data_IF_688954202459
#
_entry.id   IF_688954202459
#
_cell.length_a   1.000
_cell.length_b   1.000
_cell.length_c   1.000
_cell.angle_alpha   90.00
_cell.angle_beta   90.00
_cell.angle_gamma   90.00
#
_symmetry.space_group_name_H-M   'P 1'
#
loop_
_entity.id
_entity.type
_entity.pdbx_description
1 polymer ?
2 non-polymer ?
3 water ?
#
# COMPACT_ATOMS: atom_id res chain seq x y z
N UNK A 1 -29.69 6.05 2.61
CA UNK A 1 -29.62 4.92 3.58
C UNK A 1 -29.02 5.37 4.91
N UNK A 2 -29.29 4.60 5.96
CA UNK A 2 -28.78 4.93 7.29
C UNK A 2 -27.37 4.39 7.48
N UNK A 3 -26.61 5.00 8.38
CA UNK A 3 -25.25 4.53 8.62
C UNK A 3 -24.78 4.82 10.03
N UNK A 4 -23.69 4.16 10.41
CA UNK A 4 -23.08 4.31 11.72
C UNK A 4 -21.58 4.20 11.54
N UNK A 5 -20.84 4.69 12.51
CA UNK A 5 -19.39 4.58 12.46
C UNK A 5 -18.86 4.30 13.87
N UNK A 6 -17.76 3.57 13.94
CA UNK A 6 -17.15 3.21 15.22
C UNK A 6 -15.64 3.28 15.08
N UNK A 7 -14.97 3.82 16.09
CA UNK A 7 -13.53 3.90 16.05
C UNK A 7 -12.95 2.56 16.49
N UNK A 8 -11.73 2.27 16.07
CA UNK A 8 -11.06 1.06 16.49
C UNK A 8 -9.61 1.44 16.78
N UNK A 9 -9.03 0.78 17.77
CA UNK A 9 -7.64 1.01 18.15
C UNK A 9 -7.14 -0.40 18.41
N UNK A 10 -6.43 -0.94 17.43
CA UNK A 10 -5.95 -2.32 17.48
C UNK A 10 -4.44 -2.48 17.67
N UNK A 11 -4.03 -3.22 18.70
CA UNK A 11 -2.59 -3.41 18.91
C UNK A 11 -2.02 -4.21 17.76
N UNK A 12 -0.79 -3.90 17.35
CA UNK A 12 -0.16 -4.64 16.27
C UNK A 12 0.30 -5.98 16.85
N UNK A 13 0.41 -7.01 16.01
CA UNK A 13 0.83 -8.33 16.47
C UNK A 13 2.22 -8.25 17.07
N UNK A 14 2.98 -7.27 16.61
CA UNK A 14 4.32 -7.01 17.12
C UNK A 14 4.72 -5.62 16.62
N UNK A 15 5.50 -4.89 17.44
CA UNK A 15 5.95 -3.54 17.10
C UNK A 15 6.60 -3.35 15.73
N UNK A 16 6.35 -2.18 15.16
CA UNK A 16 6.92 -1.81 13.86
C UNK A 16 7.71 -0.53 14.07
N UNK A 17 8.98 -0.54 13.67
CA UNK A 17 9.83 0.62 13.83
C UNK A 17 10.28 1.21 12.51
N UNK A 18 10.20 2.55 12.42
CA UNK A 18 10.62 3.27 11.22
C UNK A 18 11.55 4.39 11.67
N UNK A 19 11.99 5.21 10.71
CA UNK A 19 12.88 6.32 11.03
C UNK A 19 12.10 7.51 11.60
N UNK A 20 10.77 7.37 11.62
CA UNK A 20 9.92 8.44 12.13
C UNK A 20 9.31 8.10 13.48
N UNK A 21 9.77 6.99 14.07
CA UNK A 21 9.26 6.60 15.37
C UNK A 21 8.83 5.15 15.46
N UNK A 22 8.23 4.80 16.59
CA UNK A 22 7.76 3.44 16.84
C UNK A 22 6.26 3.45 17.11
N UNK A 23 5.56 2.45 16.57
CA UNK A 23 4.11 2.34 16.75
C UNK A 23 3.77 0.92 17.19
N UNK A 24 2.85 0.81 18.15
CA UNK A 24 2.45 -0.49 18.66
C UNK A 24 0.98 -0.78 18.38
N UNK A 25 0.32 0.13 17.68
CA UNK A 25 -1.09 -0.08 17.37
C UNK A 25 -1.50 0.69 16.12
N UNK A 26 -2.62 0.29 15.55
CA UNK A 26 -3.19 0.96 14.38
C UNK A 26 -4.62 1.31 14.72
N UNK A 27 -5.03 2.53 14.38
CA UNK A 27 -6.39 2.97 14.64
C UNK A 27 -7.08 3.37 13.35
N UNK A 28 -8.41 3.43 13.40
CA UNK A 28 -9.17 3.79 12.22
C UNK A 28 -10.66 3.86 12.54
N UNK A 29 -11.46 3.91 11.50
CA UNK A 29 -12.92 3.99 11.62
C UNK A 29 -13.56 2.91 10.76
N UNK A 30 -14.59 2.27 11.31
CA UNK A 30 -15.35 1.28 10.55
C UNK A 30 -16.71 1.92 10.28
N UNK A 31 -17.20 1.75 9.06
CA UNK A 31 -18.49 2.30 8.66
C UNK A 31 -19.46 1.16 8.41
N UNK A 32 -20.70 1.29 8.91
CA UNK A 32 -21.72 0.28 8.67
C UNK A 32 -22.93 0.99 8.08
N UNK A 33 -23.30 0.60 6.86
CA UNK A 33 -24.43 1.19 6.16
C UNK A 33 -25.56 0.16 6.07
N UNK A 34 -26.80 0.62 6.12
CA UNK A 34 -27.95 -0.29 6.03
C UNK A 34 -29.11 0.36 5.29
N UNK A 35 -29.67 -0.34 4.31
CA UNK A 35 -30.81 0.21 3.57
C UNK A 35 -32.13 -0.17 4.21
N UNK A 36 -33.24 0.28 3.60
CA UNK A 36 -34.58 0.03 4.12
C UNK A 36 -34.99 -1.44 4.23
N UNK A 37 -34.31 -2.30 3.48
CA UNK A 37 -34.63 -3.72 3.47
C UNK A 37 -33.72 -4.54 4.39
N UNK A 38 -32.75 -3.89 5.00
CA UNK A 38 -31.85 -4.61 5.89
C UNK A 38 -30.54 -5.04 5.24
N UNK A 39 -30.30 -4.63 4.00
CA UNK A 39 -29.05 -4.98 3.33
C UNK A 39 -27.98 -4.11 3.99
N UNK A 40 -26.80 -4.68 4.17
CA UNK A 40 -25.73 -3.94 4.83
C UNK A 40 -24.47 -3.77 3.99
N UNK A 41 -23.71 -2.73 4.33
CA UNK A 41 -22.45 -2.45 3.65
C UNK A 41 -21.45 -2.04 4.70
N UNK A 42 -20.16 -2.23 4.42
CA UNK A 42 -19.11 -1.88 5.39
C UNK A 42 -17.93 -1.21 4.70
N UNK A 43 -17.27 -0.29 5.40
CA UNK A 43 -16.12 0.40 4.85
C UNK A 43 -15.13 0.69 5.97
N UNK A 44 -13.90 1.01 5.60
CA UNK A 44 -12.88 1.32 6.60
C UNK A 44 -12.08 2.57 6.23
N UNK A 45 -11.93 3.47 7.18
CA UNK A 45 -11.18 4.71 6.99
C UNK A 45 -9.99 4.59 7.92
N UNK A 46 -8.79 4.45 7.35
CA UNK A 46 -7.60 4.28 8.18
C UNK A 46 -6.35 5.00 7.69
N UNK A 47 -6.33 6.34 7.79
CA UNK A 47 -5.14 7.06 7.34
C UNK A 47 -3.95 6.59 8.17
N UNK A 48 -2.76 6.63 7.59
CA UNK A 48 -1.55 6.18 8.26
C UNK A 48 -0.75 7.38 8.76
N UNK A 49 -0.51 7.46 10.07
CA UNK A 49 0.24 8.58 10.64
C UNK A 49 1.54 8.86 9.90
N UNK A 50 1.75 10.11 9.51
CA UNK A 50 2.96 10.47 8.80
C UNK A 50 2.86 10.44 7.29
N UNK A 51 1.91 9.65 6.78
CA UNK A 51 1.73 9.54 5.34
C UNK A 51 0.63 10.50 4.88
N UNK A 52 1.04 11.60 4.26
CA UNK A 52 0.07 12.58 3.80
C UNK A 52 -0.37 13.45 4.96
N UNK A 53 -1.29 14.39 4.68
CA UNK A 53 -1.78 15.32 5.69
C UNK A 53 -3.08 14.91 6.39
N UNK A 54 -3.72 13.86 5.91
CA UNK A 54 -4.98 13.43 6.52
C UNK A 54 -4.74 12.81 7.89
N UNK A 55 -5.55 13.21 8.86
CA UNK A 55 -5.44 12.67 10.21
C UNK A 55 -6.74 11.98 10.56
N UNK A 56 -6.67 10.98 11.44
CA UNK A 56 -7.86 10.27 11.86
C UNK A 56 -8.84 11.26 12.51
N UNK A 57 -8.32 12.21 13.28
CA UNK A 57 -9.20 13.17 13.94
C UNK A 57 -10.00 14.00 12.95
N UNK A 58 -9.41 14.30 11.79
CA UNK A 58 -10.11 15.07 10.77
C UNK A 58 -11.21 14.19 10.15
N UNK A 59 -10.92 12.89 10.04
CA UNK A 59 -11.90 11.95 9.49
C UNK A 59 -13.07 11.81 10.46
N UNK A 60 -12.77 11.78 11.75
CA UNK A 60 -13.80 11.67 12.77
C UNK A 60 -14.70 12.90 12.70
N UNK A 61 -14.08 14.07 12.59
CA UNK A 61 -14.84 15.32 12.50
C UNK A 61 -15.79 15.26 11.30
N UNK A 62 -15.29 14.77 10.17
CA UNK A 62 -16.11 14.65 8.97
C UNK A 62 -17.32 13.75 9.27
N UNK A 63 -17.06 12.60 9.88
CA UNK A 63 -18.13 11.67 10.21
C UNK A 63 -19.19 12.31 11.10
N UNK A 64 -18.78 13.17 12.01
CA UNK A 64 -19.72 13.80 12.91
C UNK A 64 -20.49 14.94 12.22
N UNK A 65 -19.94 15.44 11.12
CA UNK A 65 -20.57 16.54 10.38
C UNK A 65 -21.56 16.07 9.32
N UNK A 66 -21.38 14.85 8.82
CA UNK A 66 -22.25 14.31 7.79
C UNK A 66 -23.67 14.03 8.28
N UNK A 67 -24.65 14.10 7.37
CA UNK A 67 -26.06 13.86 7.69
C UNK A 67 -26.31 12.42 8.15
N UNK A 68 -27.46 12.19 8.76
CA UNK A 68 -27.81 10.86 9.23
C UNK A 68 -28.09 9.89 8.10
N UNK A 69 -28.19 10.42 6.89
CA UNK A 69 -28.46 9.59 5.73
C UNK A 69 -27.36 9.85 4.70
N UNK A 70 -27.14 8.89 3.81
CA UNK A 70 -26.11 9.05 2.80
C UNK A 70 -26.67 8.98 1.39
N UNK A 71 -26.08 9.76 0.50
CA UNK A 71 -26.47 9.82 -0.91
C UNK A 71 -25.20 10.15 -1.68
N UNK A 72 -25.20 9.87 -2.99
CA UNK A 72 -24.01 10.16 -3.81
C UNK A 72 -23.61 11.63 -3.69
N UNK A 73 -24.59 12.52 -3.73
CA UNK A 73 -24.32 13.95 -3.63
C UNK A 73 -23.70 14.31 -2.28
N UNK A 74 -24.20 13.70 -1.21
CA UNK A 74 -23.68 13.98 0.13
C UNK A 74 -22.23 13.52 0.24
N UNK A 76 -20.18 13.32 -2.10
CA UNK A 76 -19.36 14.12 -3.01
C UNK A 76 -18.84 15.36 -2.28
N UNK A 77 -19.40 15.65 -1.12
CA UNK A 77 -18.97 16.81 -0.34
C UNK A 77 -17.75 16.50 0.52
N UNK A 78 -17.37 15.23 0.59
CA UNK A 78 -16.21 14.85 1.39
C UNK A 78 -14.97 15.51 0.78
N UNK A 79 -14.24 16.29 1.59
CA UNK A 79 -13.03 16.98 1.14
C UNK A 79 -12.02 16.09 0.44
N UNK A 80 -11.41 16.61 -0.61
CA UNK A 80 -10.40 15.87 -1.36
C UNK A 80 -9.19 15.69 -0.45
N UNK A 81 -9.11 16.53 0.58
CA UNK A 81 -8.00 16.47 1.53
C UNK A 81 -8.11 15.28 2.48
N UNK A 82 -9.20 14.53 2.39
CA UNK A 82 -9.40 13.35 3.24
C UNK A 82 -9.58 12.11 2.36
N UNK A 83 -8.51 11.71 1.66
CA UNK A 83 -8.58 10.55 0.77
C UNK A 83 -8.96 9.20 1.39
N UNK A 84 -8.52 8.94 2.61
CA UNK A 84 -8.87 7.67 3.26
C UNK A 84 -10.38 7.66 3.53
N UNK A 85 -10.94 8.82 3.88
CA UNK A 85 -12.36 8.91 4.13
C UNK A 85 -13.12 8.67 2.82
N UNK A 86 -12.62 9.22 1.71
CA UNK A 86 -13.27 9.01 0.42
C UNK A 86 -13.29 7.52 0.10
N UNK A 87 -12.18 6.86 0.36
CA UNK A 87 -12.07 5.42 0.11
C UNK A 87 -13.08 4.66 0.97
N UNK A 88 -13.10 4.96 2.27
CA UNK A 88 -14.00 4.28 3.18
C UNK A 88 -15.48 4.40 2.82
N UNK A 89 -15.92 5.62 2.54
CA UNK A 89 -17.32 5.83 2.19
C UNK A 89 -17.65 5.24 0.82
N UNK A 90 -16.76 5.43 -0.15
CA UNK A 90 -16.98 4.89 -1.48
C UNK A 90 -17.10 3.37 -1.47
N UNK A 91 -16.16 2.70 -0.81
CA UNK A 91 -16.20 1.25 -0.75
C UNK A 91 -17.39 0.74 0.08
N UNK A 92 -17.74 1.48 1.13
CA UNK A 92 -18.86 1.09 1.97
C UNK A 92 -20.15 1.12 1.15
N UNK A 93 -20.35 2.22 0.43
CA UNK A 93 -21.54 2.39 -0.41
C UNK A 93 -21.66 1.28 -1.44
N UNK A 94 -20.57 1.01 -2.14
CA UNK A 94 -20.57 -0.03 -3.16
C UNK A 94 -20.84 -1.43 -2.63
N UNK A 95 -20.50 -1.67 -1.36
CA UNK A 95 -20.68 -3.00 -0.78
C UNK A 95 -22.10 -3.30 -0.32
N UNK A 96 -22.95 -2.28 -0.19
CA UNK A 96 -24.31 -2.50 0.28
C UNK A 96 -25.04 -3.55 -0.55
N UNK A 97 -25.39 -4.66 0.09
CA UNK A 97 -26.10 -5.73 -0.60
C UNK A 97 -25.25 -6.55 -1.54
N UNK A 98 -23.93 -6.40 -1.45
CA UNK A 98 -23.01 -7.13 -2.32
C UNK A 98 -22.03 -8.03 -1.57
N UNK A 99 -22.13 -8.05 -0.25
CA UNK A 99 -21.23 -8.89 0.55
C UNK A 99 -21.79 -10.29 0.75
N UNK A 100 -20.90 -11.30 0.80
CA UNK A 100 -19.44 -11.19 0.66
C UNK A 100 -18.98 -11.08 -0.78
N UNK A 101 -17.79 -10.52 -0.96
CA UNK A 101 -17.19 -10.33 -2.28
C UNK A 101 -16.48 -11.56 -2.81
N UNK A 102 -16.45 -11.68 -4.13
CA UNK A 102 -15.74 -12.77 -4.79
C UNK A 102 -14.31 -12.24 -4.91
N UNK A 103 -13.35 -12.99 -4.39
CA UNK A 103 -11.94 -12.56 -4.46
C UNK A 103 -11.05 -13.73 -4.83
N UNK A 104 -9.76 -13.46 -4.99
CA UNK A 104 -8.79 -14.50 -5.34
C UNK A 104 -7.45 -14.19 -4.69
N UNK A 105 -6.61 -15.23 -4.47
CA UNK A 105 -5.29 -15.13 -3.85
C UNK A 105 -4.14 -14.66 -4.76
N UNK A 106 -4.07 -13.36 -5.02
CA UNK A 106 -3.02 -12.81 -5.87
C UNK A 106 -1.63 -13.06 -5.26
N UNK A 107 -0.59 -13.07 -6.11
CA UNK A 107 0.77 -13.30 -5.59
C UNK A 107 1.10 -12.17 -4.61
N UNK A 108 1.71 -12.54 -3.48
CA UNK A 108 2.09 -11.57 -2.45
C UNK A 108 3.61 -11.47 -2.33
N UNK A 109 4.11 -10.25 -2.16
CA UNK A 109 5.55 -10.04 -2.02
C UNK A 109 5.99 -10.34 -0.58
N UNK A 110 7.05 -11.13 -0.44
CA UNK A 110 7.57 -11.48 0.87
C UNK A 110 8.66 -10.51 1.29
N UNK A 111 8.65 -10.09 2.56
CA UNK A 111 9.64 -9.14 3.04
C UNK A 111 10.88 -9.84 3.59
N UNK A 112 12.03 -9.19 3.42
CA UNK A 112 13.30 -9.71 3.92
C UNK A 112 13.89 -8.64 4.84
N UNK A 113 14.29 -9.05 6.05
CA UNK A 113 14.87 -8.13 7.00
C UNK A 113 16.19 -7.54 6.54
N UNK A 114 16.54 -6.37 7.09
CA UNK A 114 17.78 -5.71 6.71
C UNK A 114 18.98 -6.57 7.11
N UNK A 115 20.11 -6.32 6.45
CA UNK A 115 21.29 -7.08 6.79
C UNK A 115 21.39 -8.49 6.24
N UNK A 116 22.34 -9.24 6.78
CA UNK A 116 22.59 -10.61 6.34
C UNK A 116 21.40 -11.54 6.56
N UNK A 117 20.44 -11.10 7.37
CA UNK A 117 19.25 -11.91 7.64
C UNK A 117 18.51 -12.28 6.36
N UNK A 118 18.57 -11.41 5.36
CA UNK A 118 17.90 -11.64 4.09
C UNK A 118 18.29 -12.99 3.49
N UNK A 119 19.51 -13.43 3.77
CA UNK A 119 20.02 -14.68 3.21
C UNK A 119 19.41 -15.94 3.82
N UNK A 120 18.71 -15.79 4.93
CA UNK A 120 18.11 -16.94 5.60
C UNK A 120 16.59 -16.83 5.72
N UNK A 121 16.02 -15.74 5.23
CA UNK A 121 14.57 -15.53 5.36
C UNK A 121 13.73 -15.70 4.09
N UNK A 122 14.35 -15.93 2.94
CA UNK A 122 13.58 -16.09 1.72
C UNK A 122 13.09 -17.51 1.47
N UNK A 123 13.83 -18.48 1.97
CA UNK A 123 13.51 -19.88 1.76
C UNK A 123 12.11 -20.33 2.17
N UNK A 124 11.71 -20.00 3.39
CA UNK A 124 10.40 -20.40 3.87
C UNK A 124 9.28 -19.79 3.03
N UNK A 125 9.42 -18.52 2.66
CA UNK A 125 8.42 -17.85 1.84
C UNK A 125 8.37 -18.45 0.43
N UNK A 126 9.54 -18.74 -0.12
CA UNK A 126 9.62 -19.32 -1.45
C UNK A 126 8.93 -20.69 -1.45
N UNK A 127 9.18 -21.47 -0.41
CA UNK A 127 8.57 -22.80 -0.31
C UNK A 127 7.07 -22.77 -0.09
N UNK A 128 6.55 -21.56 0.15
CA UNK A 128 5.12 -21.35 0.35
C UNK A 128 4.51 -20.68 -0.88
N UNK A 129 5.29 -20.64 -1.95
CA UNK A 129 4.80 -20.08 -3.21
C UNK A 129 5.09 -18.63 -3.51
N UNK A 130 5.79 -17.93 -2.63
CA UNK A 130 6.10 -16.52 -2.87
C UNK A 130 7.37 -16.40 -3.70
N UNK A 131 7.30 -15.68 -4.81
CA UNK A 131 8.45 -15.53 -5.69
C UNK A 131 8.98 -14.11 -5.85
N UNK A 132 8.33 -13.15 -5.20
CA UNK A 132 8.78 -11.77 -5.25
C UNK A 132 9.13 -11.40 -3.82
N UNK A 133 10.25 -10.71 -3.63
CA UNK A 133 10.71 -10.31 -2.31
C UNK A 133 11.08 -8.83 -2.28
N UNK A 134 11.06 -8.24 -1.09
CA UNK A 134 11.46 -6.85 -0.93
C UNK A 134 12.38 -6.80 0.27
N UNK A 135 13.62 -6.38 0.02
CA UNK A 135 14.63 -6.30 1.06
C UNK A 135 14.92 -4.86 1.42
N UNK A 136 14.98 -4.61 2.73
CA UNK A 136 15.24 -3.28 3.26
C UNK A 136 16.73 -2.94 3.17
N UNK A 137 17.04 -1.82 2.55
CA UNK A 137 18.43 -1.37 2.40
C UNK A 137 18.60 0.04 2.97
N UNK A 138 19.84 0.50 3.02
CA UNK A 138 20.11 1.82 3.56
C UNK A 138 20.25 1.76 5.07
N UNK A 139 20.43 0.54 5.59
CA UNK A 139 20.59 0.33 7.02
C UNK A 139 22.07 0.16 7.36
N UNK A 141 26.23 -0.10 5.63
CA UNK A 141 26.95 0.68 4.63
C UNK A 141 26.63 0.11 3.25
N UNK A 142 26.70 0.97 2.21
CA UNK A 142 26.41 0.49 0.85
C UNK A 142 27.26 -0.72 0.47
N UNK A 143 28.53 -0.69 0.86
CA UNK A 143 29.45 -1.79 0.56
C UNK A 143 28.97 -3.11 1.17
N UNK A 144 28.59 -3.06 2.45
CA UNK A 144 28.13 -4.25 3.15
C UNK A 144 26.86 -4.81 2.51
N UNK A 145 25.90 -3.93 2.23
CA UNK A 145 24.65 -4.39 1.64
C UNK A 145 24.85 -4.91 0.23
N UNK A 146 25.79 -4.33 -0.51
CA UNK A 146 26.06 -4.78 -1.86
C UNK A 146 26.68 -6.17 -1.85
N UNK A 147 27.49 -6.46 -0.84
CA UNK A 147 28.12 -7.77 -0.72
C UNK A 147 27.01 -8.78 -0.43
N UNK A 148 26.11 -8.42 0.46
CA UNK A 148 24.99 -9.29 0.81
C UNK A 148 24.10 -9.49 -0.42
N UNK A 149 23.87 -8.41 -1.17
CA UNK A 149 23.03 -8.49 -2.35
C UNK A 149 23.60 -9.45 -3.39
N UNK A 150 24.92 -9.41 -3.57
CA UNK A 150 25.56 -10.29 -4.53
C UNK A 150 25.28 -11.74 -4.14
N UNK A 151 25.40 -12.03 -2.84
CA UNK A 151 25.16 -13.38 -2.35
C UNK A 151 23.69 -13.76 -2.49
N UNK A 152 22.82 -12.80 -2.19
CA UNK A 152 21.38 -13.04 -2.28
C UNK A 152 20.93 -13.36 -3.70
N UNK A 153 21.40 -12.56 -4.66
CA UNK A 153 21.04 -12.77 -6.05
C UNK A 153 21.50 -14.13 -6.55
N UNK A 154 22.66 -14.58 -6.06
CA UNK A 154 23.20 -15.87 -6.46
C UNK A 154 22.46 -17.03 -5.80
N UNK A 155 21.94 -16.79 -4.60
CA UNK A 155 21.23 -17.82 -3.86
C UNK A 155 19.76 -18.01 -4.26
N UNK A 156 19.09 -16.90 -4.60
CA UNK A 156 17.69 -16.97 -4.99
C UNK A 156 17.49 -17.90 -6.18
N UNK A 157 16.41 -18.68 -6.18
CA UNK A 157 16.14 -19.60 -7.28
C UNK A 157 15.76 -18.92 -8.59
N UNK A 158 15.87 -19.65 -9.71
CA UNK A 158 15.53 -19.08 -11.00
C UNK A 158 14.06 -18.63 -10.94
N UNK A 159 13.78 -17.45 -11.48
CA UNK A 159 12.41 -16.95 -11.47
C UNK A 159 12.11 -15.99 -10.33
N UNK A 160 13.04 -15.87 -9.39
CA UNK A 160 12.84 -14.96 -8.27
C UNK A 160 12.90 -13.51 -8.74
N UNK A 161 12.13 -12.66 -8.06
CA UNK A 161 12.08 -11.23 -8.38
C UNK A 161 12.38 -10.52 -7.07
N UNK A 162 13.25 -9.51 -7.12
CA UNK A 162 13.64 -8.80 -5.91
C UNK A 162 13.49 -7.29 -5.98
N UNK A 163 12.89 -6.73 -4.94
CA UNK A 163 12.71 -5.29 -4.83
C UNK A 163 13.62 -4.84 -3.70
N UNK A 164 14.16 -3.64 -3.80
CA UNK A 164 15.01 -3.09 -2.75
C UNK A 164 14.30 -1.86 -2.24
N UNK A 165 14.12 -1.75 -0.93
CA UNK A 165 13.44 -0.57 -0.40
C UNK A 165 14.38 0.23 0.49
N UNK A 166 14.73 1.43 0.04
CA UNK A 166 15.62 2.29 0.80
C UNK A 166 14.87 3.20 1.77
N UNK A 167 13.54 3.20 1.68
CA UNK A 167 12.70 4.02 2.55
C UNK A 167 13.13 5.49 2.56
N UNK A 168 13.62 5.96 1.42
CA UNK A 168 14.08 7.33 1.28
C UNK A 168 15.23 7.71 2.18
N UNK A 169 16.05 6.72 2.54
CA UNK A 169 17.16 6.97 3.45
C UNK A 169 18.51 7.32 2.83
N UNK A 170 18.64 7.16 1.51
CA UNK A 170 19.91 7.50 0.86
C UNK A 170 20.01 8.98 0.51
N UNK A 171 21.23 9.51 0.49
CA UNK A 171 21.41 10.88 0.06
C UNK A 171 21.67 10.75 -1.43
N UNK A 172 21.70 11.87 -2.14
CA UNK A 172 21.89 11.84 -3.59
C UNK A 172 23.14 11.10 -4.08
N UNK A 173 24.29 11.35 -3.46
CA UNK A 173 25.52 10.69 -3.89
C UNK A 173 25.47 9.17 -3.68
N UNK A 174 24.91 8.75 -2.56
CA UNK A 174 24.80 7.32 -2.25
C UNK A 174 23.85 6.63 -3.22
N UNK A 175 22.74 7.28 -3.54
CA UNK A 175 21.79 6.71 -4.47
C UNK A 175 22.44 6.55 -5.84
N UNK A 176 23.16 7.58 -6.26
CA UNK A 176 23.82 7.53 -7.55
C UNK A 176 24.81 6.36 -7.64
N UNK A 177 25.61 6.16 -6.60
CA UNK A 177 26.57 5.06 -6.60
C UNK A 177 25.85 3.72 -6.60
N UNK A 178 24.74 3.63 -5.88
CA UNK A 178 23.97 2.39 -5.82
C UNK A 178 23.42 2.00 -7.18
N UNK A 179 22.88 2.96 -7.92
CA UNK A 179 22.34 2.66 -9.23
C UNK A 179 23.45 2.28 -10.21
N UNK A 180 24.64 2.82 -10.01
CA UNK A 180 25.76 2.46 -10.89
C UNK A 180 26.11 1.01 -10.61
N UNK A 181 26.09 0.64 -9.33
CA UNK A 181 26.41 -0.73 -8.94
C UNK A 181 25.36 -1.68 -9.52
N UNK A 182 24.09 -1.32 -9.35
CA UNK A 182 22.99 -2.13 -9.86
C UNK A 182 23.03 -2.25 -11.37
N UNK A 183 23.32 -1.15 -12.05
CA UNK A 183 23.39 -1.14 -13.50
C UNK A 183 24.37 -2.22 -13.98
N UNK A 184 25.41 -2.44 -13.20
CA UNK A 184 26.43 -3.44 -13.53
C UNK A 184 26.15 -4.83 -12.97
N UNK A 185 26.25 -4.94 -11.65
CA UNK A 185 26.06 -6.21 -10.95
C UNK A 185 24.61 -6.63 -10.76
N UNK A 186 23.68 -5.74 -11.12
CA UNK A 186 22.28 -6.06 -10.97
C UNK A 186 21.88 -7.24 -11.85
N UNK A 187 21.05 -8.11 -11.30
CA UNK A 187 20.60 -9.28 -12.04
C UNK A 187 19.21 -9.00 -12.61
N UNK A 188 18.83 -9.73 -13.65
CA UNK A 188 17.51 -9.54 -14.22
C UNK A 188 16.47 -9.82 -13.15
N UNK A 189 16.94 -10.11 -11.94
CA UNK A 189 16.08 -10.40 -10.81
C UNK A 189 15.65 -9.15 -10.05
N UNK A 190 16.30 -8.01 -10.29
CA UNK A 190 15.94 -6.77 -9.61
C UNK A 190 14.74 -6.11 -10.28
N UNK A 191 13.59 -6.12 -9.62
CA UNK A 191 12.38 -5.52 -10.17
C UNK A 191 12.47 -3.99 -10.13
N UNK A 192 12.88 -3.46 -9.00
CA UNK A 192 13.03 -2.02 -8.84
C UNK A 192 13.59 -1.63 -7.49
N UNK A 193 13.98 -0.38 -7.37
CA UNK A 193 14.47 0.15 -6.10
C UNK A 193 13.35 1.08 -5.65
N UNK A 194 12.81 0.82 -4.47
CA UNK A 194 11.71 1.61 -3.93
C UNK A 194 12.19 2.80 -3.12
N UNK A 195 11.70 3.98 -3.48
CA UNK A 195 12.02 5.25 -2.81
C UNK A 195 13.50 5.41 -2.42
N UNK A 196 14.38 5.55 -3.42
CA UNK A 196 15.81 5.70 -3.09
C UNK A 196 16.12 6.98 -2.31
N UNK A 197 15.36 8.04 -2.59
CA UNK A 197 15.57 9.33 -1.92
C UNK A 197 14.30 9.78 -1.22
N UNK A 198 14.41 10.69 -0.25
CA UNK A 198 13.22 11.17 0.46
C UNK A 198 12.34 11.98 -0.49
N UNK A 199 11.03 12.04 -0.22
CA UNK A 199 10.08 12.78 -1.06
C UNK A 199 10.43 14.22 -1.40
N UNK A 200 11.13 14.92 -0.51
CA UNK A 200 11.48 16.32 -0.77
C UNK A 200 12.45 16.50 -1.93
N UNK A 201 13.21 15.46 -2.25
CA UNK A 201 14.17 15.54 -3.34
C UNK A 201 13.55 15.00 -4.62
N UNK A 202 12.43 15.57 -5.01
CA UNK A 202 11.72 15.11 -6.20
C UNK A 202 12.46 15.31 -7.51
N UNK A 203 13.22 16.40 -7.64
CA UNK A 203 13.94 16.64 -8.88
C UNK A 203 15.01 15.57 -9.09
N UNK A 204 15.68 15.20 -8.01
CA UNK A 204 16.72 14.16 -8.07
C UNK A 204 16.06 12.82 -8.37
N UNK A 205 14.91 12.56 -7.75
CA UNK A 205 14.19 11.31 -7.98
C UNK A 205 13.87 11.17 -9.47
N UNK A 206 13.28 12.21 -10.04
CA UNK A 206 12.91 12.19 -11.45
C UNK A 206 14.13 12.03 -12.33
N UNK A 207 15.17 12.81 -12.07
CA UNK A 207 16.39 12.73 -12.86
C UNK A 207 16.99 11.33 -12.84
N UNK A 208 17.09 10.75 -11.64
CA UNK A 208 17.62 9.39 -11.53
C UNK A 208 16.79 8.41 -12.35
N UNK A 209 15.47 8.47 -12.18
CA UNK A 209 14.59 7.55 -12.92
C UNK A 209 14.74 7.67 -14.42
N UNK A 210 15.01 8.89 -14.89
CA UNK A 210 15.16 9.15 -16.32
C UNK A 210 16.54 8.82 -16.88
N UNK A 211 17.48 8.46 -16.02
CA UNK A 211 18.84 8.18 -16.49
C UNK A 211 19.43 6.81 -16.13
N UNK A 212 18.96 6.20 -15.04
CA UNK A 212 19.49 4.91 -14.66
C UNK A 212 18.69 3.77 -15.31
N UNK A 213 19.35 2.62 -15.49
CA UNK A 213 18.71 1.48 -16.11
C UNK A 213 17.76 0.73 -15.18
N UNK A 214 18.14 0.62 -13.92
CA UNK A 214 17.30 -0.06 -12.93
C UNK A 214 16.05 0.78 -12.65
N UNK A 215 14.89 0.14 -12.64
CA UNK A 215 13.64 0.84 -12.41
C UNK A 215 13.51 1.37 -10.98
N UNK A 216 12.79 2.46 -10.83
CA UNK A 216 12.58 3.07 -9.53
C UNK A 216 11.09 3.15 -9.23
N UNK A 217 10.73 2.92 -7.97
CA UNK A 217 9.33 2.98 -7.55
C UNK A 217 9.12 4.05 -6.49
N UNK A 218 8.00 4.77 -6.61
CA UNK A 218 7.66 5.79 -5.62
C UNK A 218 6.72 5.15 -4.62
N UNK A 219 6.96 5.41 -3.33
CA UNK A 219 6.11 4.85 -2.28
C UNK A 219 5.76 6.00 -1.36
N UNK A 220 6.70 6.41 -0.51
CA UNK A 220 6.47 7.51 0.41
C UNK A 220 6.05 8.78 -0.35
N UNK A 221 6.53 8.90 -1.59
CA UNK A 221 6.20 10.05 -2.43
C UNK A 221 4.78 10.07 -2.96
N UNK A 222 4.12 8.90 -2.98
CA UNK A 222 2.75 8.85 -3.50
C UNK A 222 1.74 8.22 -2.56
N UNK A 223 0.97 9.07 -1.88
CA UNK A 223 -0.06 8.60 -0.96
C UNK A 223 -1.43 8.81 -1.58
N UNK A 224 -1.72 10.05 -1.96
CA UNK A 224 -3.02 10.40 -2.53
C UNK A 224 -3.07 10.43 -4.05
N UNK A 225 -4.28 10.44 -4.59
CA UNK A 225 -4.47 10.51 -6.02
C UNK A 225 -3.80 11.76 -6.54
N UNK A 226 -3.87 12.84 -5.76
CA UNK A 226 -3.27 14.11 -6.15
C UNK A 226 -1.76 13.98 -6.38
N UNK A 227 -1.08 13.24 -5.50
CA UNK A 227 0.36 13.07 -5.64
C UNK A 227 0.68 12.18 -6.83
N UNK A 228 -0.13 11.16 -7.05
CA UNK A 228 0.11 10.28 -8.20
C UNK A 228 -0.07 11.10 -9.47
N UNK A 229 -1.14 11.90 -9.51
CA UNK A 229 -1.41 12.73 -10.67
C UNK A 229 -0.22 13.66 -10.95
N UNK A 230 0.30 14.28 -9.89
CA UNK A 230 1.43 15.19 -10.04
C UNK A 230 2.64 14.50 -10.66
N UNK A 231 2.92 13.28 -10.23
CA UNK A 231 4.05 12.54 -10.77
C UNK A 231 3.81 12.08 -12.20
N UNK A 232 2.56 11.78 -12.53
CA UNK A 232 2.23 11.37 -13.89
C UNK A 232 2.49 12.57 -14.80
N UNK A 233 2.06 13.75 -14.36
CA UNK A 233 2.26 14.95 -15.17
C UNK A 233 3.72 15.37 -15.25
N UNK A 234 4.54 14.89 -14.32
CA UNK A 234 5.97 15.19 -14.34
C UNK A 234 6.69 14.22 -15.28
N UNK A 235 5.97 13.21 -15.76
CA UNK A 235 6.55 12.24 -16.66
C UNK A 235 7.31 11.11 -15.97
N UNK A 236 6.87 10.73 -14.78
CA UNK A 236 7.53 9.65 -14.04
C UNK A 236 7.54 8.40 -14.90
N UNK A 237 8.72 7.82 -15.17
CA UNK A 237 8.83 6.62 -15.99
C UNK A 237 8.84 5.31 -15.20
N UNK A 238 8.91 5.42 -13.87
CA UNK A 238 8.97 4.25 -13.03
C UNK A 238 7.65 3.70 -12.51
N UNK A 239 7.73 3.01 -11.38
CA UNK A 239 6.57 2.40 -10.75
C UNK A 239 5.94 3.29 -9.68
N UNK A 240 4.67 3.03 -9.41
CA UNK A 240 3.90 3.75 -8.39
C UNK A 240 3.40 2.70 -7.42
N UNK A 241 3.73 2.85 -6.14
CA UNK A 241 3.24 1.91 -5.13
C UNK A 241 1.95 2.53 -4.61
N UNK A 242 0.82 1.94 -4.97
CA UNK A 242 -0.48 2.45 -4.58
C UNK A 242 -1.02 1.84 -3.29
N UNK A 243 -1.29 2.69 -2.29
CA UNK A 243 -1.89 2.22 -1.05
C UNK A 243 -3.34 2.63 -1.21
N UNK A 244 -4.14 1.73 -1.78
CA UNK A 244 -5.55 2.01 -2.07
C UNK A 244 -6.36 2.57 -0.90
N UNK A 245 -6.15 2.06 0.30
CA UNK A 245 -6.89 2.55 1.47
C UNK A 245 -6.61 4.01 1.83
N UNK A 246 -5.49 4.56 1.35
CA UNK A 246 -5.11 5.94 1.66
C UNK A 246 -5.23 6.88 0.48
N UNK A 247 -5.45 6.28 -0.69
CA UNK A 247 -5.51 6.95 -1.98
C UNK A 247 -6.63 7.94 -2.28
N UNK A 248 -7.85 7.57 -1.92
CA UNK A 248 -9.02 8.39 -2.20
C UNK A 248 -10.09 7.49 -2.77
N UNK A 249 -11.01 8.05 -3.55
CA UNK A 249 -12.07 7.26 -4.16
C UNK A 249 -11.42 6.33 -5.20
N UNK A 250 -11.68 5.00 -5.11
CA UNK A 250 -11.09 4.07 -6.08
C UNK A 250 -11.32 4.49 -7.54
N UNK A 251 -12.44 5.17 -7.80
CA UNK A 251 -12.73 5.61 -9.16
C UNK A 251 -11.66 6.58 -9.67
N UNK A 252 -10.98 7.27 -8.75
CA UNK A 252 -9.94 8.22 -9.14
C UNK A 252 -8.75 7.50 -9.77
N UNK A 253 -8.47 6.27 -9.34
CA UNK A 253 -7.36 5.52 -9.91
C UNK A 253 -7.77 5.06 -11.30
N UNK A 254 -9.01 4.59 -11.42
CA UNK A 254 -9.51 4.12 -12.71
C UNK A 254 -9.49 5.27 -13.72
N UNK A 255 -9.77 6.48 -13.24
CA UNK A 255 -9.77 7.64 -14.13
C UNK A 255 -8.34 7.91 -14.60
N UNK A 256 -7.38 7.85 -13.68
CA UNK A 256 -5.98 8.08 -14.02
C UNK A 256 -5.53 7.05 -15.05
N UNK A 257 -5.94 5.80 -14.86
CA UNK A 257 -5.57 4.72 -15.76
C UNK A 257 -6.16 4.92 -17.16
N UNK A 258 -7.33 5.52 -17.25
CA UNK A 258 -7.96 5.77 -18.54
C UNK A 258 -7.22 6.92 -19.22
N UNK A 259 -6.40 7.61 -18.44
CA UNK A 259 -5.62 8.73 -18.93
C UNK A 259 -4.13 8.38 -19.06
N UNK A 260 -3.26 9.12 -18.38
CA UNK A 260 -1.84 8.87 -18.49
C UNK A 260 -1.13 7.89 -17.58
N UNK A 261 -1.85 7.16 -16.73
CA UNK A 261 -1.22 6.20 -15.83
C UNK A 261 -1.15 4.79 -16.43
N UNK A 262 0.04 4.21 -16.44
CA UNK A 262 0.27 2.88 -16.99
C UNK A 262 -0.06 1.76 -15.99
N UNK A 263 -1.01 0.87 -16.34
CA UNK A 263 -1.38 -0.22 -15.44
C UNK A 263 -0.18 -1.08 -15.05
N UNK A 264 0.69 -1.35 -16.02
CA UNK A 264 1.87 -2.16 -15.77
C UNK A 264 2.84 -1.55 -14.77
N UNK A 265 2.71 -0.25 -14.54
CA UNK A 265 3.60 0.43 -13.60
C UNK A 265 3.06 0.50 -12.16
N UNK A 266 1.95 -0.17 -11.90
CA UNK A 266 1.37 -0.13 -10.57
C UNK A 266 1.69 -1.36 -9.73
N UNK A 267 1.88 -1.11 -8.43
CA UNK A 267 2.11 -2.17 -7.44
C UNK A 267 1.17 -1.78 -6.31
N UNK A 268 0.24 -2.67 -5.96
CA UNK A 268 -0.71 -2.40 -4.90
C UNK A 268 -0.17 -2.89 -3.57
N UNK A 269 -0.09 -2.00 -2.60
CA UNK A 269 0.46 -2.37 -1.30
C UNK A 269 -0.40 -2.01 -0.10
N UNK A 270 -0.03 -2.57 1.04
CA UNK A 270 -0.75 -2.38 2.29
C UNK A 270 -0.30 -1.19 3.13
N UNK A 271 -1.27 -0.57 3.78
CA UNK A 271 -1.04 0.56 4.69
C UNK A 271 -1.39 0.08 6.10
N UNK A 272 -1.17 -1.21 6.33
CA UNK A 272 -1.47 -1.84 7.62
C UNK A 272 -2.92 -1.58 8.00
N UNK A 273 -3.82 -1.78 7.04
CA UNK A 273 -5.25 -1.58 7.26
C UNK A 273 -5.90 -2.89 7.71
N UNK A 274 -7.16 -2.81 8.12
CA UNK A 274 -7.88 -3.97 8.59
C UNK A 274 -8.49 -4.86 7.52
N UNK A 275 -9.19 -5.91 7.96
CA UNK A 275 -9.82 -6.86 7.04
C UNK A 275 -10.90 -6.24 6.16
N UNK A 276 -11.61 -5.25 6.69
CA UNK A 276 -12.66 -4.62 5.90
C UNK A 276 -12.03 -3.88 4.71
N UNK A 277 -11.00 -3.08 4.98
CA UNK A 277 -10.34 -2.35 3.91
C UNK A 277 -9.63 -3.31 2.94
N UNK A 278 -8.94 -4.30 3.49
CA UNK A 278 -8.23 -5.25 2.62
C UNK A 278 -9.14 -6.03 1.72
N UNK A 279 -10.28 -6.47 2.24
CA UNK A 279 -11.21 -7.22 1.40
C UNK A 279 -11.77 -6.32 0.30
N UNK A 280 -12.03 -5.06 0.65
CA UNK A 280 -12.56 -4.10 -0.32
C UNK A 280 -11.53 -3.92 -1.43
N UNK A 281 -10.25 -3.92 -1.06
CA UNK A 281 -9.18 -3.75 -2.04
C UNK A 281 -9.10 -4.98 -2.95
N UNK A 282 -9.17 -6.18 -2.38
CA UNK A 282 -9.12 -7.37 -3.22
C UNK A 282 -10.32 -7.41 -4.16
N UNK A 283 -11.45 -6.85 -3.72
CA UNK A 283 -12.63 -6.80 -4.58
C UNK A 283 -12.28 -5.91 -5.77
N UNK A 284 -11.66 -4.77 -5.49
CA UNK A 284 -11.28 -3.84 -6.54
C UNK A 284 -10.27 -4.46 -7.50
N UNK A 285 -9.42 -5.34 -6.97
CA UNK A 285 -8.41 -6.01 -7.78
C UNK A 285 -9.04 -6.95 -8.82
N UNK A 286 -10.29 -7.32 -8.60
CA UNK A 286 -10.98 -8.18 -9.57
C UNK A 286 -11.15 -7.40 -10.87
N UNK A 287 -11.13 -6.07 -10.76
CA UNK A 287 -11.25 -5.20 -11.92
C UNK A 287 -9.88 -4.77 -12.43
N UNK A 288 -9.05 -4.24 -11.55
CA UNK A 288 -7.73 -3.78 -11.95
C UNK A 288 -6.76 -4.88 -12.34
N UNK A 289 -6.95 -6.07 -11.77
CA UNK A 289 -6.13 -7.26 -12.02
C UNK A 289 -4.64 -6.98 -12.10
N UNK A 290 -3.99 -6.88 -10.93
CA UNK A 290 -2.56 -6.61 -10.77
C UNK A 290 -1.61 -7.54 -11.54
N UNK A 291 -0.49 -6.99 -11.97
CA UNK A 291 0.51 -7.75 -12.72
C UNK A 291 1.83 -7.82 -11.98
N UNK A 292 1.82 -7.44 -10.71
CA UNK A 292 3.01 -7.50 -9.86
C UNK A 292 2.58 -7.98 -8.48
N UNK A 293 3.46 -8.67 -7.78
CA UNK A 293 3.15 -9.16 -6.45
C UNK A 293 2.71 -8.01 -5.56
N UNK A 294 1.66 -8.24 -4.77
CA UNK A 294 1.10 -7.24 -3.88
C UNK A 294 1.98 -7.02 -2.65
N UNK A 295 2.11 -5.77 -2.24
CA UNK A 295 2.90 -5.48 -1.06
C UNK A 295 2.03 -5.65 0.17
N UNK A 296 1.48 -6.84 0.34
CA UNK A 296 0.61 -7.15 1.47
C UNK A 296 1.15 -8.24 2.39
N UNK A 297 2.45 -8.47 2.34
CA UNK A 297 3.05 -9.49 3.20
C UNK A 297 3.40 -8.84 4.52
N UNK A 298 2.39 -8.29 5.18
CA UNK A 298 2.58 -7.59 6.45
C UNK A 298 1.95 -8.27 7.66
N UNK A 299 1.67 -9.57 7.56
CA UNK A 299 1.04 -10.30 8.66
C UNK A 299 1.73 -10.21 10.00
N UNK A 300 3.06 -10.04 10.00
CA UNK A 300 3.79 -9.93 11.25
C UNK A 300 3.29 -8.78 12.10
N UNK A 301 2.97 -7.66 11.45
CA UNK A 301 2.51 -6.48 12.16
C UNK A 301 1.00 -6.43 12.29
N UNK A 302 0.28 -6.70 11.21
CA UNK A 302 -1.17 -6.69 11.28
C UNK A 302 -1.79 -7.71 10.34
N UNK A 303 -2.28 -8.78 10.94
CA UNK A 303 -2.95 -9.83 10.21
C UNK A 303 -4.37 -9.36 9.96
N UNK A 304 -4.85 -9.54 8.73
CA UNK A 304 -6.20 -9.14 8.37
C UNK A 304 -6.74 -10.09 7.31
N UNK A 305 -7.12 -11.30 7.73
CA UNK A 305 -7.66 -12.31 6.81
C UNK A 305 -8.89 -11.78 6.07
N UNK A 306 -8.97 -12.07 4.77
CA UNK A 306 -10.10 -11.60 3.98
C UNK A 306 -11.41 -12.11 4.56
N UNK A 307 -12.44 -11.27 4.49
CA UNK A 307 -13.75 -11.61 5.01
C UNK A 307 -14.54 -12.35 3.93
N UNK A 308 -14.97 -13.57 4.23
CA UNK A 308 -15.69 -14.41 3.28
C UNK A 308 -17.18 -14.55 3.51
N UNK A 309 -17.70 -14.02 4.61
CA UNK A 309 -19.12 -14.10 4.90
C UNK A 309 -19.59 -12.77 5.49
N UNK A 310 -20.87 -12.47 5.31
CA UNK A 310 -21.40 -11.23 5.85
C UNK A 310 -21.36 -11.26 7.37
N UNK A 311 -21.63 -12.44 7.95
CA UNK A 311 -21.60 -12.57 9.40
C UNK A 311 -20.21 -12.26 9.95
N UNK A 312 -19.18 -12.49 9.14
CA UNK A 312 -17.81 -12.20 9.56
C UNK A 312 -17.67 -10.70 9.79
N UNK A 313 -18.31 -9.91 8.93
CA UNK A 313 -18.29 -8.46 9.06
C UNK A 313 -19.06 -8.09 10.32
N UNK A 314 -20.26 -8.66 10.46
CA UNK A 314 -21.10 -8.39 11.62
C UNK A 314 -20.38 -8.66 12.92
N UNK A 315 -19.65 -9.78 12.98
CA UNK A 315 -18.92 -10.13 14.18
C UNK A 315 -17.85 -9.10 14.51
N UNK A 316 -17.10 -8.68 13.48
CA UNK A 316 -16.04 -7.69 13.67
C UNK A 316 -16.65 -6.39 14.21
N UNK A 317 -17.79 -6.00 13.65
CA UNK A 317 -18.49 -4.78 14.05
C UNK A 317 -19.03 -4.84 15.48
N UNK A 318 -19.70 -5.94 15.81
CA UNK A 318 -20.28 -6.11 17.13
C UNK A 318 -19.22 -6.22 18.23
N UNK A 319 -18.07 -6.76 17.89
CA UNK A 319 -16.98 -6.94 18.84
C UNK A 319 -16.42 -5.61 19.33
N UNK A 320 -16.81 -4.52 18.68
CA UNK A 320 -16.35 -3.19 19.07
C UNK A 320 -17.18 -2.66 20.23
#
# INVERSE_FOLDING_TARGET
LRWQWRIYEEPLQEPLTTAQGVWRSRSGIYLRLEDEQGQVGYGEIAPLPGWGSETLNADIALCQQLPGHLTPEIXATIPEALPAAQFGFATAWQSVGRLPYRVRPWPICALLGSGQAALEQWQQSWQRGQTTFKWKVGVXSPEEEQAILKALLAALPPGAKLRLDANGSWDRATANRWFAWLDRHGNGKIEYVEQPLPPDQWQALLSLAQTVTTAIALDESVVSAAEVQRWVDRGWPGFFVIKTALFGDPDSLSLLLRRGLEPQRLVFSSALEGAIARTAIFHLLETWQPCHALGFGVDRWRSAPLLTTLTAYERLWERLDQEGHHHHHH
#
